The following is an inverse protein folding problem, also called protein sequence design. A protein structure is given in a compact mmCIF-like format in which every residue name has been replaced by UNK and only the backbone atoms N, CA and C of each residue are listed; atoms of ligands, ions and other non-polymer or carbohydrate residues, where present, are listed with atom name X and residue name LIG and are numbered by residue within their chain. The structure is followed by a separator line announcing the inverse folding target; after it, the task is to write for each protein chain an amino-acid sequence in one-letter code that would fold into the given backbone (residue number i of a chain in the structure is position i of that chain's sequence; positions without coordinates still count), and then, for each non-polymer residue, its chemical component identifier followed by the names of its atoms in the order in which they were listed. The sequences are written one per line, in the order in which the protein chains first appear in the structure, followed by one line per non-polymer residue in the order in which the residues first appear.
data_IF_949421624859
#
_entry.id   IF_949421624859
#
_cell.length_a   1.000
_cell.length_b   1.000
_cell.length_c   1.000
_cell.angle_alpha   90.00
_cell.angle_beta   90.00
_cell.angle_gamma   90.00
#
_symmetry.space_group_name_H-M   'P 1'
#
loop_
_entity.id
_entity.type
_entity.pdbx_description
1 polymer ?
#
# COMPACT_ATOMS: atom_id res chain seq x y z
N UNK A 1 41.20 -32.69 -11.12
CA UNK A 1 39.72 -32.03 -11.69
C UNK A 1 39.58 -30.71 -10.92
N UNK A 2 39.84 -30.41 -9.34
CA UNK A 2 39.29 -29.43 -9.06
C UNK A 2 39.34 -27.93 -9.69
N UNK A 3 40.36 -28.08 -10.32
CA UNK A 3 41.45 -26.48 -11.14
C UNK A 3 40.28 -26.57 -12.36
N UNK A 4 39.57 -27.50 -13.08
CA UNK A 4 38.91 -27.76 -13.90
C UNK A 4 37.42 -27.50 -13.83
N UNK A 5 36.90 -27.69 -12.64
CA UNK A 5 35.36 -27.88 -12.08
C UNK A 5 35.52 -26.05 -11.84
N UNK A 6 36.71 -25.22 -11.31
CA UNK A 6 36.34 -23.74 -10.43
C UNK A 6 36.50 -23.03 -11.84
N UNK A 7 37.51 -23.25 -12.90
CA UNK A 7 37.68 -22.70 -14.15
C UNK A 7 36.14 -22.81 -14.55
N UNK A 8 35.30 -23.75 -14.81
CA UNK A 8 34.12 -23.45 -15.27
C UNK A 8 32.88 -22.90 -14.26
N UNK A 9 33.27 -23.44 -12.86
CA UNK A 9 31.87 -22.21 -12.14
C UNK A 9 32.08 -20.60 -12.92
N UNK A 10 33.25 -20.45 -12.12
CA UNK A 10 33.85 -19.07 -12.97
C UNK A 10 32.97 -18.77 -14.12
N UNK A 11 33.54 -19.35 -15.37
CA UNK A 11 32.80 -19.01 -16.36
C UNK A 11 32.02 -18.76 -16.54
N UNK A 12 30.71 -19.93 -16.24
CA UNK A 12 29.77 -19.89 -16.23
C UNK A 12 29.11 -19.29 -15.26
N UNK A 13 29.47 -18.20 -14.05
CA UNK A 13 28.91 -17.46 -13.20
C UNK A 13 29.17 -15.88 -14.08
N UNK A 14 29.98 -16.16 -14.89
CA UNK A 14 30.12 -14.48 -16.01
C UNK A 14 29.82 -14.54 -17.11
N UNK A 15 29.44 -16.14 -17.99
CA UNK A 15 29.10 -16.04 -19.04
C UNK A 15 27.37 -16.31 -19.05
N UNK A 16 26.91 -16.17 -18.15
CA UNK A 16 25.49 -16.89 -17.56
C UNK A 16 24.98 -15.02 -16.98
N UNK A 17 24.68 -14.23 -17.82
CA UNK A 17 24.22 -12.65 -17.77
C UNK A 17 22.93 -12.82 -16.57
N UNK A 18 22.33 -13.59 -15.93
CA UNK A 18 21.61 -14.14 -14.83
C UNK A 18 22.06 -13.65 -13.52
N UNK A 19 23.44 -13.29 -13.39
CA UNK A 19 23.45 -12.05 -12.23
C UNK A 19 22.82 -10.99 -12.32
N UNK A 20 21.80 -11.00 -11.57
CA UNK A 20 20.82 -9.67 -11.06
C UNK A 20 21.83 -9.44 -10.15
N UNK A 21 22.87 -8.43 -10.69
CA UNK A 21 24.33 -8.29 -9.64
C UNK A 21 23.71 -6.61 -8.96
N UNK A 22 22.99 -6.44 -8.44
CA UNK A 22 23.21 -5.34 -6.88
C UNK A 22 23.27 -3.66 -7.28
N UNK A 23 23.42 -3.55 -8.71
CA UNK A 23 23.33 -2.16 -9.32
C UNK A 23 21.73 -1.79 -9.03
N UNK A 24 20.68 -2.65 -9.26
CA UNK A 24 19.42 -2.14 -8.97
C UNK A 24 18.90 -1.67 -7.23
N UNK A 25 20.43 -2.27 -6.47
CA UNK A 25 20.04 -1.61 -5.28
C UNK A 25 20.08 -0.80 -4.76
N UNK A 26 21.08 0.13 -5.82
CA UNK A 26 21.44 1.17 -5.52
C UNK A 26 21.04 2.47 -5.72
N UNK A 27 20.13 2.53 -6.61
CA UNK A 27 18.75 3.32 -7.73
C UNK A 27 18.09 2.97 -7.91
N UNK A 28 17.26 1.33 -6.73
CA UNK A 28 15.31 1.30 -7.23
C UNK A 28 14.84 2.33 -7.55
N UNK A 29 14.83 2.25 -8.79
CA UNK A 29 13.23 2.88 -9.23
C UNK A 29 11.99 2.57 -8.35
N UNK A 30 12.05 1.43 -7.19
CA UNK A 30 11.21 1.27 -6.17
C UNK A 30 10.94 2.16 -4.84
N UNK A 31 12.52 2.91 -4.76
CA UNK A 31 12.86 3.99 -3.26
C UNK A 31 12.57 4.87 -3.08
N UNK A 32 12.88 5.25 -4.83
CA UNK A 32 12.56 7.16 -4.59
C UNK A 32 11.00 7.33 -4.54
N UNK A 33 10.61 6.54 -5.36
CA UNK A 33 9.08 6.68 -5.23
C UNK A 33 8.24 6.46 -3.67
N UNK A 34 9.21 5.13 -3.33
CA UNK A 34 7.93 4.95 -2.15
C UNK A 34 8.19 6.45 -1.04
N UNK A 35 9.91 6.76 -1.26
CA UNK A 35 10.14 7.62 -0.16
C UNK A 35 9.39 8.88 -0.04
N UNK A 36 8.53 9.19 -1.67
CA UNK A 36 8.10 10.22 -1.65
C UNK A 36 6.40 10.17 -1.19
N UNK A 37 5.91 8.95 -1.05
CA UNK A 37 4.51 8.84 -0.79
C UNK A 37 4.82 8.09 0.80
N UNK A 38 5.70 7.78 0.93
CA UNK A 38 6.01 7.67 2.43
C UNK A 38 6.05 8.94 3.37
N UNK A 39 6.62 10.09 2.75
CA UNK A 39 6.92 11.70 3.42
C UNK A 39 5.43 12.00 3.49
N UNK A 40 5.17 12.14 2.16
CA UNK A 40 3.62 12.87 2.06
C UNK A 40 2.55 12.81 3.10
N UNK A 41 2.36 10.92 2.82
CA UNK A 41 2.14 10.53 4.38
C UNK A 41 2.27 10.79 6.16
N UNK A 42 3.84 11.31 6.19
CA UNK A 42 3.90 11.37 7.21
C UNK A 42 3.08 12.54 7.50
N UNK A 43 3.76 13.52 6.18
CA UNK A 43 3.85 15.19 6.63
C UNK A 43 1.86 15.78 6.51
N UNK A 44 1.51 14.62 5.98
CA UNK A 44 -0.07 15.36 5.29
C UNK A 44 -0.94 14.59 6.66
N UNK A 45 -0.71 13.12 6.32
CA UNK A 45 -2.37 11.96 7.13
C UNK A 45 -1.89 11.50 8.37
N UNK A 46 -0.17 12.08 8.74
CA UNK A 46 0.23 11.80 10.38
C UNK A 46 -0.39 12.82 11.66
N UNK A 47 -0.46 14.33 10.84
CA UNK A 47 -1.14 14.50 12.24
C UNK A 47 -2.61 14.90 11.95
N UNK A 48 -2.77 13.88 10.90
CA UNK A 48 -4.80 13.96 10.90
C UNK A 48 -5.43 12.68 11.23
N UNK A 49 -6.21 12.45 12.05
CA UNK A 49 -7.17 11.47 12.56
C UNK A 49 -7.88 10.83 10.89
N UNK A 50 -8.07 9.48 11.26
CA UNK A 50 -8.75 8.81 10.67
C UNK A 50 -7.88 8.07 9.97
N UNK A 51 -8.62 6.76 9.20
CA UNK A 51 -7.61 5.64 8.88
C UNK A 51 -7.23 5.97 7.12
N UNK A 52 -5.95 5.24 5.91
CA UNK A 52 -5.34 5.04 5.23
C UNK A 52 -6.04 3.77 4.89
N UNK A 53 -6.97 3.37 4.07
CA UNK A 53 -7.13 2.62 2.67
C UNK A 53 -6.01 2.26 1.67
N UNK A 54 -5.70 1.44 1.69
CA UNK A 54 -4.34 0.61 1.19
C UNK A 54 -4.50 -0.66 0.68
N UNK A 55 -3.73 -0.83 -0.57
CA UNK A 55 -3.58 -2.43 -0.79
C UNK A 55 -2.60 -2.61 -0.24
N UNK A 56 -2.33 -3.72 0.86
CA UNK A 56 -0.87 -4.21 0.83
C UNK A 56 -0.17 -5.18 0.12
N UNK A 57 -0.75 -6.10 -0.36
CA UNK A 57 0.09 -6.79 -1.86
C UNK A 57 0.29 -5.48 -2.75
N UNK A 58 0.21 -4.43 -2.96
CA UNK A 58 0.06 -3.42 -4.03
C UNK A 58 1.86 -2.40 -3.27
N UNK A 59 1.64 -2.22 -2.16
CA UNK A 59 2.06 -1.27 -1.33
C UNK A 59 2.23 -1.65 0.02
N UNK A 60 2.79 -2.70 -0.02
CA UNK A 60 3.54 -2.62 1.65
C UNK A 60 4.84 -1.64 2.10
N UNK A 61 5.32 -1.33 1.26
CA UNK A 61 6.48 -0.83 1.52
C UNK A 61 6.30 0.74 1.75
N UNK A 62 5.22 0.95 1.13
CA UNK A 62 4.55 2.51 1.43
C UNK A 62 3.96 2.66 3.16
N UNK A 63 3.35 1.20 3.41
CA UNK A 63 3.24 1.04 4.98
C UNK A 63 4.27 0.94 5.81
N UNK A 64 5.15 0.38 5.42
CA UNK A 64 6.16 0.20 6.48
C UNK A 64 7.20 1.18 6.48
N UNK A 65 7.11 2.20 5.35
CA UNK A 65 8.12 3.76 4.82
C UNK A 65 7.44 5.06 5.79
N UNK A 66 6.08 4.30 5.49
CA UNK A 66 5.49 6.03 6.04
C UNK A 66 5.90 6.33 7.70
N UNK A 67 6.40 5.25 8.48
CA UNK A 67 6.71 5.51 9.88
C UNK A 67 5.45 5.76 11.35
N UNK A 68 4.15 5.94 9.93
CA UNK A 68 2.32 5.65 10.84
C UNK A 68 2.39 4.49 11.54
N UNK A 69 1.60 4.53 12.59
CA UNK A 69 1.42 3.23 13.26
C UNK A 69 0.65 2.32 12.55
N UNK A 70 0.88 0.92 12.30
CA UNK A 70 0.34 0.11 11.37
C UNK A 70 -1.21 -0.09 11.60
N UNK A 71 -1.92 0.17 13.30
CA UNK A 71 -3.37 0.30 12.98
C UNK A 71 -3.94 1.58 12.33
N UNK A 72 -3.43 2.16 12.13
CA UNK A 72 -3.47 3.34 11.03
C UNK A 72 -4.36 2.87 9.42
N UNK A 73 -3.78 1.79 8.89
CA UNK A 73 -3.70 1.49 7.53
C UNK A 73 -4.87 0.18 7.84
N UNK A 74 -5.62 0.36 6.85
CA UNK A 74 -6.58 -0.64 6.81
C UNK A 74 -6.21 -1.02 5.00
N UNK A 75 -5.99 -2.54 5.47
CA UNK A 75 -5.75 -3.37 3.96
C UNK A 75 -6.41 -4.62 4.09
N UNK A 76 -6.00 -5.26 3.10
CA UNK A 76 -6.57 -7.19 2.66
C UNK A 76 -6.73 -7.67 4.59
N UNK A 77 -5.65 -7.52 5.24
CA UNK A 77 -5.25 -8.04 6.37
C UNK A 77 -5.81 -7.66 7.41
N UNK A 78 -7.05 -6.61 7.25
CA UNK A 78 -7.83 -5.93 8.76
C UNK A 78 -8.66 -6.52 8.58
N UNK A 79 -9.11 -7.47 8.13
CA UNK A 79 -10.50 -8.33 8.38
C UNK A 79 -11.81 -7.15 8.06
N UNK A 80 -12.50 -7.31 9.16
CA UNK A 80 -13.86 -6.73 9.03
C UNK A 80 -13.72 -5.06 9.25
N UNK A 81 -12.35 -4.47 9.12
CA UNK A 81 -12.14 -3.44 8.88
C UNK A 81 -12.17 -2.80 7.18
N UNK A 82 -11.64 -3.88 6.66
CA UNK A 82 -11.46 -3.72 5.14
C UNK A 82 -12.67 -3.91 4.43
N UNK A 83 -13.77 -5.47 4.95
CA UNK A 83 -14.93 -5.52 3.89
C UNK A 83 -15.52 -3.66 4.18
N UNK A 84 -15.83 -3.50 5.10
CA UNK A 84 -16.44 -2.29 5.42
C UNK A 84 -15.91 -0.99 4.74
N UNK A 85 -14.84 -0.62 5.10
CA UNK A 85 -14.36 0.28 3.75
C UNK A 85 -14.23 0.03 2.59
N UNK A 86 -14.10 -1.45 2.06
CA UNK A 86 -14.83 -1.80 0.53
C UNK A 86 -16.29 -1.13 0.33
N UNK A 87 -16.90 -1.50 1.36
CA UNK A 87 -18.45 -1.22 0.81
C UNK A 87 -18.63 0.38 1.30
N UNK A 88 -17.99 0.84 2.22
CA UNK A 88 -18.24 2.40 2.78
C UNK A 88 -17.15 3.25 2.85
N UNK A 89 -16.13 3.45 1.74
CA UNK A 89 -14.86 4.38 2.08
C UNK A 89 -14.68 5.47 2.70
N UNK A 90 -15.72 6.40 2.43
CA UNK A 90 -16.16 7.33 2.69
C UNK A 90 -16.01 7.40 4.27
N UNK A 91 -17.06 6.49 4.83
CA UNK A 91 -16.90 6.41 6.59
C UNK A 91 -16.04 5.64 7.37
N UNK A 92 -15.01 4.97 6.62
CA UNK A 92 -14.01 4.20 7.28
C UNK A 92 -12.06 5.04 6.83
N UNK A 93 -12.28 5.46 5.64
CA UNK A 93 -11.24 5.71 5.37
C UNK A 93 -10.76 7.39 5.28
N UNK A 94 -10.02 8.54 5.79
CA UNK A 94 -9.97 9.77 5.43
C UNK A 94 -8.92 9.57 4.12
N UNK A 95 -8.05 8.75 3.97
CA UNK A 95 -6.82 8.86 3.45
C UNK A 95 -7.52 6.90 2.28
N UNK A 96 -6.77 7.22 0.74
CA UNK A 96 -6.61 6.25 0.00
C UNK A 96 -5.19 6.40 -0.94
N UNK A 97 -4.76 5.51 -0.83
CA UNK A 97 -3.68 5.12 -1.64
C UNK A 97 -4.02 3.26 -2.29
N UNK A 98 -3.68 4.01 -3.45
CA UNK A 98 -4.19 3.17 -4.35
C UNK A 98 -3.16 3.12 -6.28
N UNK A 99 -2.93 2.35 -6.83
CA UNK A 99 -2.83 2.46 -8.21
C UNK A 99 -4.20 2.66 -8.88
N UNK A 100 -4.60 3.88 -9.52
CA UNK A 100 -5.29 4.26 -10.11
C UNK A 100 -5.07 3.59 -11.53
N UNK A 101 -7.14 3.10 -12.05
CA UNK A 101 -6.80 2.62 -13.68
C UNK A 101 -6.28 1.16 -13.73
N UNK A 102 -5.84 0.36 -12.46
CA UNK A 102 -5.31 -0.85 -12.44
C UNK A 102 -5.35 -1.71 -11.47
N UNK A 103 -6.49 -2.49 -12.51
CA UNK A 103 -6.91 -3.94 -11.81
C UNK A 103 -5.74 -4.79 -11.36
N UNK A 104 -4.79 -4.53 -11.36
CA UNK A 104 -3.45 -5.25 -10.58
C UNK A 104 -3.69 -4.89 -8.85
N UNK A 105 -4.06 -3.58 -8.81
CA UNK A 105 -4.53 -2.92 -7.27
C UNK A 105 -5.47 -3.49 -7.37
N UNK A 106 -5.87 -4.39 -5.70
CA UNK A 106 -6.86 -5.06 -5.54
C UNK A 106 -7.95 -3.89 -4.68
N UNK A 107 -7.38 -2.97 -4.54
CA UNK A 107 -7.94 -1.97 -3.51
C UNK A 107 -8.98 -1.32 -4.40
N UNK A 108 -8.12 -0.74 -5.64
CA UNK A 108 -8.31 -0.13 -6.63
C UNK A 108 -9.92 -0.88 -7.61
N UNK A 109 -9.62 -1.91 -7.93
CA UNK A 109 -10.45 -2.83 -8.57
C UNK A 109 -11.77 -3.20 -7.81
N UNK A 110 -11.96 -2.65 -6.28
CA UNK A 110 -13.06 -3.05 -5.65
C UNK A 110 -14.14 -1.88 -5.26
N UNK A 111 -12.87 -0.90 -5.32
CA UNK A 111 -13.42 0.65 -4.30
C UNK A 111 -14.19 2.13 -5.99
N UNK A 112 -13.07 1.91 -6.97
CA UNK A 112 -13.27 2.68 -7.91
C UNK A 112 -14.85 3.04 -8.42
N UNK A 113 -15.56 1.65 -8.57
CA UNK A 113 -17.29 2.01 -8.83
C UNK A 113 -17.97 2.48 -7.44
N UNK A 114 -17.82 2.37 -6.58
CA UNK A 114 -18.40 2.96 -5.32
C UNK A 114 -18.41 4.28 -5.19
N UNK A 115 -19.98 4.49 -4.79
CA UNK A 115 -20.32 5.92 -4.76
C UNK A 115 -19.42 6.73 -3.92
N UNK A 116 -19.02 5.58 -2.67
CA UNK A 116 -18.35 6.50 -1.74
C UNK A 116 -16.98 6.72 -1.67
N UNK A 117 -16.03 6.32 -3.06
CA UNK A 117 -15.21 7.27 -3.46
C UNK A 117 -15.23 8.45 -4.52
N UNK A 118 -16.43 9.08 -4.84
CA UNK A 118 -16.88 9.76 -5.66
C UNK A 118 -16.62 10.81 -4.52
N UNK A 119 -16.64 10.79 -3.18
CA UNK A 119 -16.54 11.66 -2.44
C UNK A 119 -15.03 12.57 -1.82
N UNK A 120 -14.09 11.92 -2.45
CA UNK A 120 -12.63 12.12 -2.66
C UNK A 120 -12.02 12.88 -3.47
N UNK A 121 -10.92 13.62 -3.16
CA UNK A 121 -10.21 14.38 -4.22
C UNK A 121 -8.75 13.74 -4.19
N UNK A 122 -8.38 13.85 -5.38
CA UNK A 122 -7.29 13.44 -5.97
C UNK A 122 -6.66 14.54 -5.07
N UNK A 123 -5.37 14.41 -4.09
CA UNK A 123 -4.28 15.80 -4.01
C UNK A 123 -3.27 15.22 -4.15
N UNK A 124 -2.90 13.68 -4.53
CA UNK A 124 -1.24 13.88 -4.99
C UNK A 124 -1.26 12.89 -6.01
N UNK A 125 -0.12 12.72 -6.67
CA UNK A 125 -0.10 12.01 -7.89
C UNK A 125 1.27 11.35 -8.41
N UNK A 126 1.80 10.27 -8.26
CA UNK A 126 2.97 9.61 -8.25
C UNK A 126 2.91 8.47 -9.33
N UNK A 127 4.53 7.90 -9.72
CA UNK A 127 4.53 7.01 -11.02
C UNK A 127 3.40 5.96 -10.80
N UNK A 128 3.53 5.61 -9.01
CA UNK A 128 2.81 3.58 -8.97
C UNK A 128 1.61 3.83 -8.28
N UNK A 129 1.99 4.99 -7.63
CA UNK A 129 0.05 5.25 -6.70
C UNK A 129 -0.30 6.50 -6.70
N UNK A 130 -1.57 7.06 -6.49
CA UNK A 130 -2.60 7.83 -6.09
C UNK A 130 -3.04 8.36 -4.61
N UNK A 131 -2.73 9.41 -4.06
CA UNK A 131 -3.47 9.72 -2.84
C UNK A 131 -4.85 10.58 -3.04
N UNK A 132 -6.02 10.05 -2.40
CA UNK A 132 -7.04 10.99 -2.47
C UNK A 132 -7.21 11.03 -0.82
N UNK A 133 -8.21 11.91 -1.21
CA UNK A 133 -8.59 12.31 0.48
C UNK A 133 -10.03 12.72 0.38
N UNK A 134 -10.44 12.23 1.39
CA UNK A 134 -12.08 12.55 1.51
C UNK A 134 -12.18 14.29 1.70
N UNK A 135 -13.10 14.32 0.43
CA UNK A 135 -13.87 16.04 1.03
C UNK A 135 -14.01 16.39 2.41
N UNK A 136 -13.44 17.06 2.51
CA UNK A 136 -14.14 18.12 3.97
C UNK A 136 -15.51 18.35 4.45
N UNK A 137 -16.14 18.12 3.39
CA UNK A 137 -18.10 18.65 4.15
C UNK A 137 -18.07 17.03 4.57
N UNK A 138 -17.29 16.01 4.43
CA UNK A 138 -18.15 14.75 4.93
C UNK A 138 -16.93 13.92 5.54
N UNK A 139 -15.93 14.59 6.60
CA UNK A 139 -15.18 14.31 7.34
C UNK A 139 -16.16 13.99 8.84
N UNK A 140 -17.14 14.76 8.99
CA UNK A 140 -18.00 14.73 9.77
C UNK A 140 -19.21 13.14 10.11
N UNK A 141 -19.01 12.43 9.06
CA UNK A 141 -19.63 11.16 9.32
C UNK A 141 -18.51 9.92 9.46
N UNK A 142 -17.17 10.67 9.25
CA UNK A 142 -15.63 9.72 9.31
C UNK A 142 -15.14 8.90 10.74
N UNK A 143 -15.25 7.46 10.66
CA UNK A 143 -14.92 6.81 11.80
C UNK A 143 -13.56 6.81 11.68
N UNK A 144 -12.86 7.73 12.97
CA UNK A 144 -11.68 7.60 13.92
C UNK A 144 -10.81 6.96 14.46
N UNK A 145 -11.63 6.25 14.82
CA UNK A 145 -11.32 5.08 16.01
C UNK A 145 -11.93 3.84 15.68
N UNK A 146 -10.97 2.62 16.39
CA UNK A 146 -11.10 1.67 15.83
C UNK A 146 -12.15 0.70 16.98
N UNK A 147 -13.68 1.18 16.01
CA UNK A 147 -15.11 0.73 16.68
C UNK A 147 -15.50 -0.94 16.53
N UNK A 148 -15.03 -1.55 15.55
CA UNK A 148 -14.85 -2.76 15.40
C UNK A 148 -14.19 -4.02 15.84
N UNK A 149 -15.00 -4.91 16.82
CA UNK A 149 -13.83 -5.70 17.49
C UNK A 149 -13.69 -7.20 16.03
N UNK A 150 -12.19 -7.44 16.10
CA UNK A 150 -11.84 -8.05 15.50
C UNK A 150 -12.22 -9.54 15.64
N UNK A 151 -13.80 -10.09 15.19
CA UNK A 151 -13.95 -11.28 15.58
C UNK A 151 -12.51 -12.11 15.36
N UNK A 152 -12.13 -12.81 16.92
CA UNK A 152 -11.29 -13.72 16.69
C UNK A 152 -12.28 -15.30 16.11
N UNK A 153 -10.77 -15.89 14.93
CA UNK A 153 -11.90 -16.68 14.21
C UNK A 153 -12.79 -18.27 15.10
N UNK A 154 -14.10 -17.86 14.98
CA UNK A 154 -14.79 -18.49 15.36
C UNK A 154 -14.84 -20.44 15.26
N UNK A 155 -13.93 -20.85 16.13
CA UNK A 155 -13.23 -22.41 15.69
C UNK A 155 -14.72 -23.57 15.52
N UNK A 156 -14.83 -23.52 14.45
CA UNK A 156 -16.22 -24.46 13.54
C UNK A 156 -15.23 -25.68 14.09
N UNK A 157 -15.27 -26.67 15.00
CA UNK A 157 -14.70 -28.22 14.85
C UNK A 157 -16.14 -28.43 13.89
#
# INVERSE_FOLDING_TARGET
MLIGLLVFVTFFQFASSDAVTIDDAQVGSSQKNVTEISSWLREHAGPEKGFILISAASHDSIIFSSGLPMRRFIHEGSGTYYDAAIEYPDHWARYIVVRSYSDDDSTWRLIHSNPGFAKYDLVDHYPFADIYELRAEYLHELNTDAILNPKLPTNKR
#
